data_IF_844596183216
#
_entry.id   IF_844596183216
#
_cell.length_a   1.000
_cell.length_b   1.000
_cell.length_c   1.000
_cell.angle_alpha   90.00
_cell.angle_beta   90.00
_cell.angle_gamma   90.00
#
_symmetry.space_group_name_H-M   'P 1'
#
loop_
_entity.id
_entity.type
_entity.pdbx_description
1 polymer ?
#
# COMPACT_ATOMS: atom_id res chain seq x y z
N UNK A 1 7.41 20.21 8.36
CA UNK A 1 6.82 18.81 7.46
C UNK A 1 5.88 17.98 7.77
N UNK A 2 4.33 18.83 7.72
CA UNK A 2 3.58 17.42 8.03
C UNK A 2 3.48 15.99 7.39
N UNK A 3 3.79 15.12 8.24
CA UNK A 3 3.81 13.77 7.60
C UNK A 3 2.05 13.38 6.94
N UNK A 4 2.02 13.46 5.59
CA UNK A 4 0.72 12.91 4.74
C UNK A 4 0.32 11.80 5.71
N UNK A 5 -0.88 11.97 6.63
CA UNK A 5 -1.58 11.06 7.34
C UNK A 5 -2.69 10.01 6.46
N UNK A 6 -1.70 8.75 5.88
CA UNK A 6 -2.80 8.35 4.92
C UNK A 6 -4.04 7.29 5.96
N UNK A 7 -5.11 7.49 5.67
CA UNK A 7 -6.16 7.00 6.59
C UNK A 7 -6.07 5.01 6.66
N UNK A 8 -6.44 4.98 7.95
CA UNK A 8 -6.65 3.34 7.53
C UNK A 8 -7.08 2.74 6.55
N UNK A 9 -7.91 2.97 6.18
CA UNK A 9 -8.93 2.92 5.18
C UNK A 9 -8.41 2.34 3.69
N UNK A 10 -7.50 3.90 3.76
CA UNK A 10 -6.77 4.01 2.41
C UNK A 10 -5.46 2.70 2.46
N UNK A 11 -4.83 2.42 3.86
CA UNK A 11 -4.19 1.87 4.00
C UNK A 11 -4.73 0.25 3.49
N UNK A 12 -5.68 -0.18 4.11
CA UNK A 12 -6.22 -1.43 3.77
C UNK A 12 -6.63 -1.39 2.39
N UNK A 13 -7.31 -0.20 1.45
CA UNK A 13 -7.41 -0.67 0.38
C UNK A 13 -6.53 -1.17 -0.48
N UNK A 14 -5.46 -0.35 -0.29
CA UNK A 14 -4.53 -0.66 -1.20
C UNK A 14 -3.86 -1.90 -1.02
N UNK A 15 -3.49 -2.32 0.20
CA UNK A 15 -2.96 -3.39 0.51
C UNK A 15 -3.95 -4.52 0.42
N UNK A 16 -4.87 -4.63 -0.01
CA UNK A 16 -6.23 -5.20 -0.29
C UNK A 16 -5.97 -5.37 -1.66
N UNK A 17 -5.91 -4.40 -2.67
CA UNK A 17 -5.54 -4.36 -3.82
C UNK A 17 -4.42 -5.02 -4.35
N UNK A 18 -2.95 -5.03 -3.52
CA UNK A 18 -1.97 -5.49 -4.30
C UNK A 18 -2.69 -7.14 -4.27
N UNK A 19 -3.45 -7.56 -2.92
CA UNK A 19 -3.53 -9.01 -2.49
C UNK A 19 -4.50 -9.83 -3.52
N UNK A 20 -5.57 -8.91 -4.46
CA UNK A 20 -6.15 -9.33 -5.45
C UNK A 20 -5.92 -9.19 -6.56
N UNK A 21 -4.76 -8.22 -6.77
CA UNK A 21 -4.06 -8.29 -7.80
C UNK A 21 -2.86 -8.69 -7.72
N UNK A 22 -2.32 -10.06 -7.52
CA UNK A 22 -0.58 -10.75 -7.37
C UNK A 22 -0.17 -10.67 -8.64
N UNK A 23 -0.48 -10.39 -9.99
CA UNK A 23 0.19 -10.06 -11.36
C UNK A 23 0.72 -8.65 -11.24
N UNK A 24 -0.38 -7.88 -10.51
CA UNK A 24 0.11 -6.69 -10.69
C UNK A 24 1.38 -6.11 -9.95
N UNK A 25 2.58 -5.32 -10.24
CA UNK A 25 3.60 -5.41 -9.23
C UNK A 25 3.57 -4.18 -8.58
N UNK A 26 4.17 -4.55 -7.26
CA UNK A 26 3.84 -3.25 -6.09
C UNK A 26 3.96 -2.05 -6.60
N UNK A 27 5.25 -1.67 -7.40
CA UNK A 27 5.53 -0.63 -8.34
C UNK A 27 4.65 0.41 -8.93
N UNK A 28 3.61 -0.54 -9.64
CA UNK A 28 2.61 -0.27 -10.18
C UNK A 28 1.07 0.43 -9.74
N UNK A 29 1.48 -0.69 -8.25
CA UNK A 29 0.32 0.05 -7.54
C UNK A 29 0.17 1.05 -7.12
N UNK A 30 1.63 1.29 -6.35
CA UNK A 30 2.16 2.85 -5.90
C UNK A 30 2.30 3.61 -6.28
N UNK A 31 2.52 3.76 -7.95
CA UNK A 31 2.49 4.42 -9.08
C UNK A 31 0.68 4.53 -9.30
N UNK A 32 0.12 3.86 -9.20
CA UNK A 32 -1.12 4.06 -9.34
C UNK A 32 -2.12 5.40 -8.14
N UNK A 33 -1.48 5.08 -6.80
CA UNK A 33 -2.18 5.14 -5.97
C UNK A 33 -1.11 6.49 -5.13
N UNK A 34 -0.45 6.82 -6.29
CA UNK A 34 0.40 8.07 -5.89
C UNK A 34 1.35 8.00 -4.26
N UNK A 35 1.51 7.29 -4.15
CA UNK A 35 2.53 6.58 -2.76
C UNK A 35 3.73 6.25 -3.23
N UNK A 36 4.77 5.99 -2.49
CA UNK A 36 6.30 5.32 -2.82
C UNK A 36 5.98 4.18 -2.21
N UNK A 37 6.50 3.10 -3.07
CA UNK A 37 6.59 1.94 -3.11
C UNK A 37 7.22 0.84 -1.85
N UNK A 38 7.92 1.79 -1.14
CA UNK A 38 8.23 1.55 0.65
C UNK A 38 7.01 1.65 1.07
N UNK A 39 6.15 2.38 1.26
CA UNK A 39 5.20 2.82 1.91
C UNK A 39 4.26 1.33 1.55
N UNK A 40 3.57 1.18 0.36
CA UNK A 40 3.41 -0.18 0.13
C UNK A 40 3.83 -1.38 0.77
N UNK A 41 4.91 -1.37 0.84
CA UNK A 41 6.03 -2.54 1.40
C UNK A 41 5.89 -2.91 2.67
N UNK A 42 5.67 -1.29 3.50
CA UNK A 42 5.29 -1.84 5.10
C UNK A 42 4.30 -1.75 5.51
N UNK A 43 3.23 -1.24 4.51
CA UNK A 43 1.83 -2.00 4.90
C UNK A 43 1.31 -3.30 4.50
N UNK A 44 1.79 -4.26 3.88
CA UNK A 44 1.90 -5.08 3.01
C UNK A 44 3.04 -6.15 4.34
N UNK A 45 3.70 -5.62 5.37
CA UNK A 45 4.27 -6.45 6.09
C UNK A 45 3.23 -6.28 7.54
N UNK A 46 2.69 -4.87 7.86
CA UNK A 46 2.27 -4.61 8.70
C UNK A 46 0.73 -5.35 8.93
N UNK A 47 0.28 -5.36 7.68
CA UNK A 47 -0.43 -6.36 7.22
C UNK A 47 -0.83 -7.80 7.76
N UNK A 48 0.72 -8.70 7.36
CA UNK A 48 0.72 -10.06 7.19
C UNK A 48 1.35 -10.66 9.07
N UNK A 49 1.97 -9.25 9.78
CA UNK A 49 2.20 -9.06 10.84
C UNK A 49 1.41 -9.62 11.99
N UNK A 50 -0.88 -9.65 11.99
CA UNK A 50 -1.37 -9.68 12.57
C UNK A 50 -2.06 -11.27 12.03
#
# INVERSE_FOLDING_TARGET
MTKPTFTDEFKQGVVQYVLDHPNESKVAVAKKFGIADSTVHKWLKDANNN
#
